data_IF_495225832529
#
_entry.id   IF_495225832529
#
_cell.length_a   1.000
_cell.length_b   1.000
_cell.length_c   1.000
_cell.angle_alpha   90.00
_cell.angle_beta   90.00
_cell.angle_gamma   90.00
#
_symmetry.space_group_name_H-M   'P 1'
#
loop_
_entity.id
_entity.type
_entity.pdbx_description
1 polymer ?
#
# COMPACT_ATOMS: atom_id res chain seq x y z
N UNK A 1 -14.79 13.71 18.70
CA UNK A 1 -13.93 13.35 19.00
C UNK A 1 -13.14 12.77 18.04
N UNK A 2 -12.62 11.35 19.47
CA UNK A 2 -12.15 10.63 18.45
C UNK A 2 -13.21 9.83 17.05
N UNK A 3 -14.66 9.88 16.41
CA UNK A 3 -14.90 9.79 15.77
C UNK A 3 -14.64 10.56 14.41
N UNK A 4 -14.60 12.03 14.66
CA UNK A 4 -14.61 13.11 13.79
C UNK A 4 -12.62 12.89 13.26
N UNK A 5 -11.77 12.66 14.19
CA UNK A 5 -10.71 12.51 13.47
C UNK A 5 -10.16 11.35 12.71
N UNK A 6 -11.37 10.46 12.81
CA UNK A 6 -11.32 9.10 12.13
C UNK A 6 -11.78 9.57 10.78
N UNK A 7 -13.44 10.22 10.67
CA UNK A 7 -13.56 11.02 9.64
C UNK A 7 -13.02 11.69 8.83
N UNK A 8 -12.47 12.44 9.40
CA UNK A 8 -11.22 13.50 8.42
C UNK A 8 -10.03 12.59 8.61
N UNK A 9 -9.95 11.50 8.08
CA UNK A 9 -8.91 10.47 7.53
C UNK A 9 -7.52 11.11 8.72
N UNK A 10 -7.71 11.12 9.85
CA UNK A 10 -5.99 11.72 10.62
C UNK A 10 -6.05 10.69 11.49
N UNK A 11 -6.80 9.67 12.01
CA UNK A 11 -6.28 8.70 12.57
C UNK A 11 -7.19 7.10 12.29
N UNK A 12 -6.30 6.09 12.09
CA UNK A 12 -6.83 5.04 11.38
C UNK A 12 -7.10 3.77 12.29
N UNK A 13 -7.92 2.94 12.51
CA UNK A 13 -7.95 1.97 13.44
C UNK A 13 -7.20 0.63 13.48
N UNK A 14 -6.11 0.54 14.44
CA UNK A 14 -5.19 -0.65 14.38
C UNK A 14 -5.74 -1.31 15.80
N UNK A 15 -5.61 -2.80 15.25
CA UNK A 15 -5.54 -3.69 16.21
C UNK A 15 -4.37 -4.06 16.71
N UNK A 16 -4.08 -3.66 17.61
CA UNK A 16 -2.21 -4.72 18.26
C UNK A 16 -2.29 -5.64 18.58
N UNK A 17 -1.83 -6.96 17.92
CA UNK A 17 -1.82 -8.04 18.14
C UNK A 17 -1.11 -8.79 19.29
N UNK A 18 -0.50 -7.69 20.08
CA UNK A 18 -0.12 -8.22 21.16
C UNK A 18 -0.85 -7.54 22.68
N UNK A 19 -1.93 -6.51 22.53
CA UNK A 19 -2.20 -5.78 23.61
C UNK A 19 -3.83 -6.59 23.34
N UNK A 20 -4.18 -6.60 22.12
CA UNK A 20 -5.74 -7.67 21.60
C UNK A 20 -6.57 -5.65 22.21
N UNK A 21 -6.10 -4.92 22.19
CA UNK A 21 -6.69 -3.40 22.22
C UNK A 21 -6.93 -2.95 21.24
N UNK A 22 -8.11 -2.21 20.83
CA UNK A 22 -8.23 -1.37 19.86
C UNK A 22 -7.25 -0.04 19.93
N UNK A 23 -6.41 0.07 19.29
CA UNK A 23 -5.65 1.12 19.22
C UNK A 23 -5.99 2.09 18.26
N UNK A 24 -5.32 3.78 18.56
CA UNK A 24 -5.62 4.01 16.94
C UNK A 24 -4.04 4.81 16.69
N UNK A 25 -3.68 4.81 15.39
CA UNK A 25 -2.67 5.36 14.79
C UNK A 25 -3.04 6.66 14.36
N UNK A 26 -1.85 7.77 13.72
CA UNK A 26 -2.23 8.70 12.74
C UNK A 26 -2.18 8.30 11.82
N UNK A 27 -2.87 8.84 10.62
CA UNK A 27 -2.42 8.35 9.18
C UNK A 27 -1.25 9.81 8.91
N UNK A 28 -0.35 9.84 7.69
CA UNK A 28 0.41 10.34 7.48
C UNK A 28 0.07 11.99 7.48
N UNK A 29 -1.41 12.65 7.17
CA UNK A 29 -1.94 13.76 7.63
C UNK A 29 -2.41 13.89 9.03
N UNK A 30 -2.76 12.81 9.96
CA UNK A 30 -2.79 13.32 11.03
C UNK A 30 -1.19 13.47 11.95
N UNK A 31 -0.59 12.60 11.32
CA UNK A 31 1.37 13.04 11.72
C UNK A 31 1.87 14.03 11.30
N UNK A 32 1.56 14.73 10.24
CA UNK A 32 2.19 15.95 9.85
C UNK A 32 1.54 16.81 10.31
N UNK A 33 0.43 16.85 10.75
CA UNK A 33 -0.57 18.15 11.82
C UNK A 33 -0.34 17.79 13.09
N UNK A 34 0.10 16.83 13.62
CA UNK A 34 0.67 16.04 15.10
C UNK A 34 2.13 16.58 15.18
N UNK A 35 2.85 16.62 14.19
CA UNK A 35 4.16 17.19 14.26
C UNK A 35 4.60 18.20 14.46
N UNK A 36 3.88 19.49 14.26
CA UNK A 36 3.92 21.08 14.38
C UNK A 36 3.25 21.04 16.05
N UNK A 37 2.64 19.90 16.53
CA UNK A 37 2.30 19.51 18.35
C UNK A 37 3.49 19.25 19.03
N UNK A 38 3.98 18.35 17.85
CA UNK A 38 5.67 17.07 18.78
C UNK A 38 6.32 18.00 18.86
N UNK A 39 6.77 18.54 17.47
CA UNK A 39 8.16 19.70 17.28
C UNK A 39 8.83 20.44 18.34
N UNK A 40 9.99 19.69 19.54
CA UNK A 40 10.81 21.10 20.09
C UNK A 40 12.05 20.78 19.05
N UNK A 41 12.27 22.05 17.87
CA UNK A 41 13.47 22.18 17.30
C UNK A 41 14.17 20.84 15.97
N UNK A 42 14.43 21.32 14.93
CA UNK A 42 14.34 20.97 13.77
C UNK A 42 16.18 20.16 13.68
N UNK A 43 15.97 18.67 12.80
CA UNK A 43 16.35 19.46 11.51
C UNK A 43 17.29 17.57 10.83
N UNK A 44 16.78 17.74 9.63
CA UNK A 44 16.80 16.21 8.77
C UNK A 44 18.12 15.75 9.01
N UNK A 45 18.46 14.37 9.24
CA UNK A 45 19.07 13.44 9.03
C UNK A 45 18.22 11.87 8.82
N UNK A 46 18.98 11.23 8.36
CA UNK A 46 18.52 10.05 7.10
C UNK A 46 18.18 8.82 8.11
N UNK A 47 17.30 8.13 7.62
CA UNK A 47 16.82 7.36 8.72
C UNK A 47 17.48 5.94 9.39
N UNK A 48 18.40 5.57 9.32
CA UNK A 48 19.25 4.79 9.81
C UNK A 48 20.44 5.00 10.14
N UNK A 49 20.92 6.19 10.14
CA UNK A 49 22.12 6.93 10.53
C UNK A 49 21.54 7.40 12.34
N UNK A 50 20.20 7.47 12.82
CA UNK A 50 20.03 7.84 13.89
C UNK A 50 20.28 6.64 14.90
N UNK A 51 20.31 5.53 14.68
CA UNK A 51 20.39 4.76 16.21
C UNK A 51 22.10 4.39 15.58
N UNK A 52 22.64 4.35 14.58
CA UNK A 52 24.03 4.43 14.86
C UNK A 52 24.78 5.89 15.33
N UNK A 53 24.54 6.80 15.41
CA UNK A 53 25.05 7.96 16.18
C UNK A 53 23.90 8.43 16.94
N UNK A 54 23.03 7.81 17.94
CA UNK A 54 22.54 7.62 19.23
C UNK A 54 23.80 7.29 19.61
N UNK A 55 24.16 5.84 19.14
CA UNK A 55 25.34 5.12 20.12
C UNK A 55 26.33 5.85 20.16
N UNK A 56 26.71 6.44 18.82
CA UNK A 56 28.30 7.03 18.77
C UNK A 56 28.26 8.22 19.87
N UNK A 57 27.22 9.19 19.76
CA UNK A 57 26.93 10.25 20.79
C UNK A 57 27.38 10.23 22.32
N UNK A 58 26.34 8.85 22.76
CA UNK A 58 26.55 8.27 24.03
C UNK A 58 27.67 7.43 24.25
N UNK A 59 28.11 6.78 23.48
CA UNK A 59 29.57 6.45 23.47
C UNK A 59 30.95 7.44 23.96
N UNK A 60 30.94 8.19 23.06
CA UNK A 60 31.89 9.35 23.37
C UNK A 60 31.04 10.17 24.46
N UNK A 61 29.91 10.41 25.04
CA UNK A 61 29.61 10.87 26.28
C UNK A 61 30.47 9.92 27.62
N UNK A 62 29.92 8.71 27.54
CA UNK A 62 30.23 8.41 28.36
C UNK A 62 31.65 8.19 28.59
N UNK A 63 32.75 7.80 27.99
CA UNK A 63 33.78 7.89 27.38
C UNK A 63 34.74 9.03 27.87
N UNK A 64 33.98 9.83 27.50
CA UNK A 64 34.87 11.19 28.32
C UNK A 64 34.21 11.43 29.63
N UNK A 65 33.05 11.26 30.27
CA UNK A 65 32.75 11.13 31.64
C UNK A 65 33.23 9.98 32.33
N UNK A 66 34.15 9.23 31.98
CA UNK A 66 35.02 8.25 32.56
C UNK A 66 36.53 8.89 32.95
N UNK A 67 36.89 9.85 31.70
CA UNK A 67 37.93 10.77 31.80
C UNK A 67 37.81 11.75 32.45
N UNK A 68 36.83 12.39 33.21
CA UNK A 68 36.55 13.59 33.78
C UNK A 68 35.95 14.78 32.57
N UNK A 69 35.73 14.23 31.49
CA UNK A 69 35.22 15.32 30.57
C UNK A 69 33.57 15.52 30.41
N UNK A 70 33.29 15.52 30.94
CA UNK A 70 31.70 15.77 30.99
C UNK A 70 31.32 17.05 29.96
N UNK A 71 30.80 16.13 28.49
CA UNK A 71 30.24 16.95 27.47
C UNK A 71 28.72 16.78 27.81
N UNK A 72 27.98 17.79 28.08
CA UNK A 72 26.20 17.60 28.39
C UNK A 72 25.79 17.74 27.14
N UNK A 73 26.38 18.55 25.18
CA UNK A 73 25.78 18.28 24.13
C UNK A 73 25.86 17.12 23.55
N UNK A 74 26.63 16.22 23.88
CA UNK A 74 26.67 14.65 23.11
C UNK A 74 25.54 14.48 23.96
N UNK A 75 25.21 13.99 25.24
CA UNK A 75 23.94 13.46 26.09
C UNK A 75 22.72 14.08 25.11
N UNK A 76 22.75 14.80 25.41
CA UNK A 76 21.15 15.85 24.51
C UNK A 76 20.90 15.48 22.93
N UNK A 77 22.16 15.13 22.33
CA UNK A 77 21.78 15.11 20.90
C UNK A 77 21.85 13.04 20.72
N UNK A 78 22.31 12.33 21.45
CA UNK A 78 21.83 10.96 21.67
C UNK A 78 20.28 11.03 22.05
N UNK A 79 19.85 11.97 22.63
CA UNK A 79 18.57 12.10 23.42
C UNK A 79 17.68 12.34 22.34
N UNK A 80 18.27 13.57 21.55
CA UNK A 80 17.21 14.21 20.40
C UNK A 80 17.22 12.91 19.11
N UNK A 81 18.78 12.10 18.70
CA UNK A 81 18.47 11.08 17.57
C UNK A 81 17.83 10.34 18.19
N UNK A 82 17.31 9.62 19.57
CA UNK A 82 16.91 8.37 20.16
C UNK A 82 15.09 8.62 19.59
N UNK A 83 14.86 9.67 19.60
CA UNK A 83 13.55 10.25 19.79
C UNK A 83 13.11 9.72 18.03
N UNK A 84 14.24 10.31 17.34
CA UNK A 84 13.89 10.33 15.64
C UNK A 84 13.68 8.40 15.02
N UNK A 85 14.49 7.77 16.00
CA UNK A 85 14.34 6.39 15.23
C UNK A 85 13.26 5.55 15.26
N UNK A 86 12.52 6.07 16.34
CA UNK A 86 10.98 5.83 16.17
C UNK A 86 9.81 5.92 15.17
N UNK A 87 10.35 7.69 14.70
CA UNK A 87 10.05 8.63 13.55
C UNK A 87 10.35 7.64 12.24
N UNK A 88 11.71 7.14 12.16
CA UNK A 88 12.21 6.14 11.17
C UNK A 88 11.58 5.27 10.45
N UNK A 89 11.26 4.39 11.93
CA UNK A 89 10.65 2.94 11.69
C UNK A 89 8.96 3.21 10.74
N UNK A 90 8.61 4.45 11.76
CA UNK A 90 7.06 4.27 11.44
C UNK A 90 7.05 5.20 9.84
N UNK A 91 8.17 5.97 9.38
CA UNK A 91 7.91 5.69 7.72
C UNK A 91 8.45 5.25 6.84
N UNK A 92 9.17 3.64 7.22
CA UNK A 92 9.62 2.75 6.53
C UNK A 92 8.64 2.15 6.56
N UNK A 93 7.73 1.87 8.02
CA UNK A 93 6.80 0.60 8.25
C UNK A 93 5.20 1.11 6.82
N UNK A 94 5.42 2.89 6.73
CA UNK A 94 4.09 3.59 5.99
C UNK A 94 4.68 3.16 4.49
N UNK A 95 6.06 3.56 4.00
CA UNK A 95 6.52 3.20 2.70
C UNK A 95 5.78 1.40 2.44
N UNK A 96 6.14 0.69 3.23
CA UNK A 96 5.41 -0.43 2.81
C UNK A 96 4.20 -0.64 2.75
N UNK A 97 3.48 -0.58 3.58
CA UNK A 97 1.69 -0.14 3.74
C UNK A 97 1.21 0.65 2.59
N UNK A 98 2.18 2.23 1.82
CA UNK A 98 1.66 2.36 0.86
C UNK A 98 1.90 1.11 -0.30
N UNK A 99 3.24 0.92 0.01
CA UNK A 99 3.34 0.01 -1.84
C UNK A 99 2.00 -0.87 -1.45
N UNK A 100 1.69 -1.81 -0.31
CA UNK A 100 0.92 -2.80 -0.65
C UNK A 100 -0.28 -2.39 -0.96
N UNK A 101 -1.00 -1.22 -0.36
CA UNK A 101 -2.43 -0.21 -1.11
C UNK A 101 -2.00 -0.22 -2.54
N UNK A 102 -0.80 0.51 -3.41
CA UNK A 102 -0.74 0.92 -4.79
C UNK A 102 -0.87 -0.71 -5.11
N UNK A 103 -0.16 -1.48 -4.53
CA UNK A 103 -0.37 -3.00 -5.54
C UNK A 103 -1.58 -3.29 -5.39
N UNK A 104 -2.58 -3.05 -4.36
CA UNK A 104 -3.88 -3.52 -4.05
C UNK A 104 -4.58 -3.07 -5.03
N UNK A 105 -4.24 -1.67 -5.91
CA UNK A 105 -4.62 -0.86 -6.42
C UNK A 105 -4.75 -1.56 -7.79
N UNK A 106 -3.54 -1.60 -8.24
CA UNK A 106 -2.89 -1.72 -9.64
C UNK A 106 -4.00 -3.27 -10.09
N UNK A 107 -4.03 -4.46 -9.08
CA UNK A 107 -4.02 -5.53 -9.36
C UNK A 107 -5.89 -5.22 -9.52
N UNK A 108 -6.83 -4.66 -9.00
CA UNK A 108 -8.20 -4.59 -9.65
C UNK A 108 -8.37 -3.93 -10.89
N UNK A 109 -7.35 -3.40 -11.70
CA UNK A 109 -7.67 -3.40 -13.16
C UNK A 109 -7.33 -3.93 -14.14
N UNK A 110 -7.93 -4.92 -14.87
CA UNK A 110 -7.68 -5.64 -16.09
C UNK A 110 -6.44 -6.92 -15.96
N UNK A 111 -7.39 -8.21 -15.98
CA UNK A 111 -6.18 -9.51 -15.89
C UNK A 111 -5.03 -9.30 -16.57
N UNK A 112 -4.76 -8.06 -17.44
CA UNK A 112 -3.78 -8.44 -18.58
C UNK A 112 -2.76 -7.40 -17.37
N UNK A 113 -3.37 -6.14 -17.53
CA UNK A 113 -2.82 -5.05 -16.44
C UNK A 113 -2.22 -5.59 -15.28
N UNK A 114 -3.11 -6.25 -14.72
CA UNK A 114 -3.29 -6.76 -12.73
C UNK A 114 -1.94 -8.44 -13.71
N UNK A 115 -1.07 -8.81 -15.12
CA UNK A 115 -0.27 -9.53 -14.84
C UNK A 115 1.21 -9.13 -15.06
N UNK A 116 1.07 -8.24 -15.53
CA UNK A 116 2.30 -6.61 -15.96
C UNK A 116 2.39 -5.83 -15.28
N UNK A 117 1.60 -5.34 -13.99
CA UNK A 117 2.02 -4.99 -12.84
C UNK A 117 2.85 -6.05 -11.51
N UNK A 118 2.26 -7.31 -12.16
CA UNK A 118 2.32 -8.50 -11.22
C UNK A 118 3.92 -8.83 -11.10
N UNK A 119 4.38 -8.37 -12.60
CA UNK A 119 5.41 -8.85 -12.97
C UNK A 119 6.97 -7.97 -12.10
N UNK A 120 6.30 -6.78 -12.72
CA UNK A 120 7.19 -5.76 -12.19
C UNK A 120 7.26 -5.31 -10.87
N UNK A 121 6.39 -5.78 -10.05
CA UNK A 121 6.32 -5.84 -8.81
C UNK A 121 6.99 -7.01 -8.26
N UNK A 122 7.48 -7.74 -8.56
CA UNK A 122 8.25 -8.96 -8.21
C UNK A 122 9.67 -8.69 -8.63
N UNK A 123 9.79 -8.18 -9.92
CA UNK A 123 11.38 -7.56 -10.58
C UNK A 123 11.47 -6.35 -9.00
N UNK A 124 10.73 -5.22 -8.93
CA UNK A 124 10.98 -4.60 -7.85
C UNK A 124 11.50 -5.37 -6.15
N UNK A 125 10.66 -6.53 -6.05
CA UNK A 125 10.38 -6.91 -4.80
C UNK A 125 11.77 -7.51 -4.64
N UNK A 126 12.40 -8.21 -5.48
CA UNK A 126 13.01 -9.27 -5.59
C UNK A 126 14.50 -8.76 -5.97
N UNK A 127 14.98 -7.78 -6.56
CA UNK A 127 16.22 -7.05 -7.00
C UNK A 127 16.30 -5.29 -6.53
N UNK A 128 14.82 -4.94 -5.54
CA UNK A 128 15.28 -3.71 -4.69
C UNK A 128 14.81 -3.49 -3.26
N UNK A 129 13.86 -4.35 -3.26
CA UNK A 129 13.40 -4.20 -1.87
C UNK A 129 13.63 -5.08 -1.34
N UNK A 130 13.96 -6.25 -1.04
CA UNK A 130 14.69 -7.62 -0.25
C UNK A 130 15.59 -7.11 -0.05
N UNK A 131 16.25 -6.88 -0.90
CA UNK A 131 18.00 -6.18 -0.49
C UNK A 131 18.12 -5.12 0.11
N UNK A 132 17.36 -4.09 -0.22
CA UNK A 132 17.72 -2.57 0.81
C UNK A 132 16.96 -3.14 2.40
N UNK A 133 16.07 -3.56 1.84
CA UNK A 133 15.44 -4.18 3.43
C UNK A 133 16.19 -5.22 4.22
N UNK A 134 17.09 -6.29 3.52
CA UNK A 134 17.88 -7.17 4.05
C UNK A 134 19.09 -6.57 4.43
N UNK A 135 19.64 -5.58 3.73
CA UNK A 135 20.99 -4.65 4.59
C UNK A 135 20.91 -3.86 5.51
N UNK A 136 19.21 -3.46 5.52
CA UNK A 136 19.22 -2.37 6.52
C UNK A 136 18.90 -3.03 7.83
N UNK A 137 18.10 -4.73 7.70
CA UNK A 137 18.39 -5.20 8.69
C UNK A 137 19.33 -6.02 9.40
N UNK A 138 20.38 -6.65 8.19
CA UNK A 138 21.97 -7.02 8.59
C UNK A 138 23.02 -6.67 8.87
N UNK A 139 22.91 -5.35 8.36
CA UNK A 139 24.28 -4.62 8.37
C UNK A 139 24.15 -3.69 10.01
N UNK A 140 22.92 -3.52 10.34
CA UNK A 140 22.51 -3.02 11.71
C UNK A 140 21.52 -3.46 12.27
N UNK A 141 21.95 -4.35 12.97
CA UNK A 141 20.78 -4.65 13.94
C UNK A 141 20.11 -4.49 14.72
N UNK A 142 19.06 -3.59 14.79
CA UNK A 142 18.76 -2.53 16.24
C UNK A 142 19.08 -3.22 17.09
N UNK A 143 18.47 -4.74 17.45
CA UNK A 143 18.90 -5.70 18.66
C UNK A 143 20.26 -5.38 19.00
N UNK A 144 21.32 -5.03 18.24
CA UNK A 144 22.45 -5.39 18.67
C UNK A 144 22.66 -3.68 19.15
N UNK A 145 22.16 -2.52 18.71
CA UNK A 145 22.47 -1.49 19.07
C UNK A 145 21.60 -0.86 20.27
N UNK A 146 20.81 -1.64 20.53
CA UNK A 146 19.95 -1.72 21.80
C UNK A 146 20.59 -2.38 22.95
N UNK A 147 21.62 -3.28 22.75
CA UNK A 147 22.24 -4.26 23.56
C UNK A 147 23.51 -2.94 24.18
N UNK A 148 24.13 -2.73 23.03
CA UNK A 148 25.12 -1.75 23.52
C UNK A 148 24.78 -0.80 23.65
N UNK A 149 23.66 0.29 23.38
CA UNK A 149 22.83 1.68 24.31
C UNK A 149 22.69 1.51 25.40
N UNK A 150 21.85 0.08 25.95
CA UNK A 150 21.84 -0.18 27.27
C UNK A 150 23.28 -0.02 28.25
N UNK A 151 24.08 -0.94 27.47
CA UNK A 151 25.64 -1.13 28.13
C UNK A 151 25.99 0.24 28.44
N UNK A 152 25.99 0.87 27.70
CA UNK A 152 26.54 2.36 27.82
C UNK A 152 25.78 2.81 28.95
N UNK A 153 24.26 3.04 29.45
CA UNK A 153 23.60 3.96 29.82
C UNK A 153 23.97 3.27 31.09
N UNK A 154 24.04 1.83 30.94
CA UNK A 154 24.22 1.20 32.61
C UNK A 154 25.70 1.53 32.91
N UNK A 155 26.63 2.01 32.23
CA UNK A 155 27.89 2.52 32.45
C UNK A 155 28.10 3.67 33.03
N UNK A 156 26.95 4.61 32.63
CA UNK A 156 26.91 6.38 33.31
C UNK A 156 26.13 6.02 34.73
N UNK A 157 25.27 4.89 34.91
CA UNK A 157 24.84 4.56 36.17
C UNK A 157 25.84 4.17 37.02
N UNK A 158 26.99 3.67 36.53
CA UNK A 158 28.43 2.99 37.53
C UNK A 158 29.27 4.17 37.49
N UNK A 159 29.33 5.22 37.46
CA UNK A 159 30.03 6.35 37.42
C UNK A 159 30.15 7.14 38.72
N UNK A 160 30.88 7.22 39.39
CA UNK A 160 31.31 7.99 41.04
C UNK A 160 29.54 8.78 41.08
N UNK A 161 29.20 9.03 41.91
CA UNK A 161 28.21 9.85 42.91
C UNK A 161 28.15 11.87 42.43
N UNK A 162 29.83 11.60 42.68
CA UNK A 162 29.98 13.31 42.56
C UNK A 162 30.04 13.53 41.20
N UNK A 163 30.31 12.63 39.99
CA UNK A 163 30.35 12.68 38.78
C UNK A 163 28.89 12.83 38.30
N UNK A 164 28.04 11.89 38.56
CA UNK A 164 26.35 12.05 38.27
C UNK A 164 26.05 13.41 38.91
N UNK A 165 26.25 14.24 39.71
CA UNK A 165 26.04 15.55 40.71
C UNK A 165 26.39 16.73 39.79
N UNK A 166 27.97 16.17 39.13
CA UNK A 166 28.67 17.42 38.20
C UNK A 166 27.84 17.55 37.10
N UNK A 167 27.77 16.78 36.48
CA UNK A 167 26.36 16.04 35.20
C UNK A 167 25.31 16.70 35.32
N UNK A 168 24.73 16.49 36.15
CA UNK A 168 22.78 16.75 37.04
C UNK A 168 22.65 18.40 37.17
N UNK A 169 24.26 19.19 37.81
CA UNK A 169 24.47 20.46 37.60
C UNK A 169 24.79 21.03 36.18
N UNK A 170 25.63 20.68 35.51
CA UNK A 170 25.30 21.26 34.09
C UNK A 170 24.68 21.13 33.03
N UNK A 171 23.79 19.78 33.21
CA UNK A 171 22.28 19.50 32.53
C UNK A 171 21.48 21.07 32.83
N UNK A 172 21.53 21.01 34.28
CA UNK A 172 20.84 22.80 35.11
C UNK A 172 21.25 23.79 34.51
N UNK A 173 22.65 23.95 34.02
CA UNK A 173 22.90 25.33 33.85
C UNK A 173 23.00 25.63 32.25
N UNK A 174 22.62 24.20 31.20
CA UNK A 174 22.68 24.16 30.07
C UNK A 174 21.56 24.34 29.61
N UNK A 175 20.41 23.48 30.32
CA UNK A 175 18.69 23.62 29.71
C UNK A 175 17.77 23.40 31.29
N UNK A 176 17.75 24.80 31.68
CA UNK A 176 17.09 25.58 32.66
C UNK A 176 15.40 25.08 31.94
N UNK A 177 15.51 25.39 30.88
CA UNK A 177 13.79 24.79 30.19
C UNK A 177 13.49 23.32 30.24
N UNK A 178 14.05 22.44 31.10
CA UNK A 178 13.70 21.10 30.91
C UNK A 178 13.15 20.73 32.55
N UNK A 179 13.52 21.70 33.37
CA UNK A 179 13.14 21.89 34.85
C UNK A 179 11.43 21.85 34.81
N UNK A 180 10.59 21.02 35.07
CA UNK A 180 9.14 20.69 35.55
C UNK A 180 8.81 20.54 36.82
N UNK A 181 8.03 20.80 37.67
CA UNK A 181 7.38 20.17 38.65
C UNK A 181 7.26 18.62 38.35
N UNK A 182 7.63 17.73 39.37
CA UNK A 182 7.65 16.47 39.38
C UNK A 182 8.96 15.76 38.99
N UNK A 183 10.10 16.47 38.30
CA UNK A 183 11.14 15.82 37.55
C UNK A 183 12.24 16.43 38.29
N UNK A 184 12.73 15.84 39.46
CA UNK A 184 13.56 15.58 40.16
C UNK A 184 15.28 15.29 39.78
N UNK A 185 15.36 14.78 38.81
CA UNK A 185 16.57 14.26 38.56
C UNK A 185 16.74 14.30 37.06
N UNK A 186 17.65 15.33 36.06
CA UNK A 186 17.33 15.52 34.64
C UNK A 186 18.07 14.25 34.27
N UNK A 187 19.47 13.73 34.57
CA UNK A 187 20.09 13.01 34.09
C UNK A 187 19.26 11.56 33.91
N UNK A 188 18.49 10.96 34.83
CA UNK A 188 17.56 9.95 35.37
C UNK A 188 16.60 9.84 34.03
N UNK A 189 15.98 11.23 33.82
CA UNK A 189 15.15 11.46 32.70
C UNK A 189 15.32 11.32 31.39
N UNK A 190 16.58 11.61 31.17
CA UNK A 190 17.09 11.54 29.65
C UNK A 190 18.09 10.47 29.44
N UNK A 191 18.69 9.62 30.14
CA UNK A 191 18.75 8.22 29.95
C UNK A 191 17.75 7.42 29.58
N UNK A 192 16.40 7.20 30.51
CA UNK A 192 15.75 6.87 30.59
C UNK A 192 14.51 7.09 29.35
N UNK A 193 14.77 8.23 28.85
CA UNK A 193 14.10 8.55 27.84
C UNK A 193 14.77 7.83 26.23
N UNK A 194 15.63 7.69 26.30
CA UNK A 194 16.86 7.13 25.60
C UNK A 194 16.51 5.70 25.37
N UNK A 195 16.45 5.49 26.55
CA UNK A 195 16.14 3.84 26.89
C UNK A 195 14.56 3.18 26.31
N UNK A 196 13.71 3.89 26.49
CA UNK A 196 12.30 4.07 25.95
C UNK A 196 12.08 3.95 24.44
N UNK A 197 12.73 4.97 24.29
CA UNK A 197 12.40 5.05 22.80
C UNK A 197 13.07 3.82 21.87
N UNK A 198 14.38 3.53 22.48
CA UNK A 198 15.11 2.13 21.51
C UNK A 198 14.17 1.18 22.47
N UNK A 199 13.36 1.04 23.35
CA UNK A 199 12.89 0.00 23.49
C UNK A 199 11.47 -0.14 22.21
N UNK A 200 11.48 0.92 22.54
CA UNK A 200 9.56 0.47 21.67
C UNK A 200 10.29 0.86 20.57
N UNK A 201 11.02 1.09 19.67
CA UNK A 201 11.78 0.59 18.26
C UNK A 201 12.20 -0.91 18.09
N UNK A 202 13.06 -1.78 18.94
CA UNK A 202 12.94 -2.97 19.49
C UNK A 202 11.60 -4.07 19.53
N UNK A 203 10.81 -3.52 20.02
CA UNK A 203 9.52 -4.15 20.73
C UNK A 203 8.10 -4.11 20.51
N UNK A 204 7.76 -2.97 19.66
CA UNK A 204 7.18 -2.77 18.86
C UNK A 204 7.11 -1.96 17.58
N UNK A 205 7.98 -1.73 17.24
CA UNK A 205 8.45 -0.87 15.89
C UNK A 205 8.65 -2.21 14.54
N UNK A 206 9.89 -2.63 15.19
CA UNK A 206 10.72 -3.80 14.32
C UNK A 206 10.08 -5.05 14.30
N UNK A 207 9.33 -5.52 15.18
CA UNK A 207 8.08 -6.56 14.90
C UNK A 207 7.06 -6.17 14.08
N UNK A 208 6.33 -5.10 14.14
CA UNK A 208 5.44 -4.19 13.47
C UNK A 208 5.72 -4.46 11.70
N UNK A 209 6.69 -3.67 11.42
CA UNK A 209 7.60 -3.85 10.18
C UNK A 209 7.96 -5.31 9.58
N UNK A 210 8.27 -6.31 10.52
CA UNK A 210 8.63 -7.28 9.86
C UNK A 210 7.15 -8.06 9.45
N UNK A 211 6.39 -7.61 10.33
CA UNK A 211 4.80 -7.98 9.98
C UNK A 211 4.19 -7.41 8.79
N UNK A 212 4.21 -5.92 8.60
CA UNK A 212 3.98 -5.79 7.35
C UNK A 212 4.33 -5.79 6.28
N UNK A 213 5.75 -6.42 6.46
CA UNK A 213 6.72 -6.76 5.04
C UNK A 213 6.09 -8.12 4.83
N UNK A 214 5.88 -9.18 5.70
CA UNK A 214 5.23 -10.53 5.25
C UNK A 214 3.98 -10.75 5.04
N UNK A 215 3.23 -9.78 5.29
CA UNK A 215 1.65 -9.51 4.63
C UNK A 215 1.75 -9.19 3.26
N UNK A 216 2.88 -8.17 2.83
CA UNK A 216 2.86 -8.10 1.98
C UNK A 216 3.60 -8.98 1.00
N UNK A 217 4.51 -9.55 1.37
CA UNK A 217 4.53 -10.88 0.13
C UNK A 217 3.89 -11.91 -0.03
N UNK A 218 3.08 -12.12 1.28
CA UNK A 218 2.25 -13.31 1.37
C UNK A 218 0.88 -12.85 0.25
N UNK A 219 0.56 -11.95 0.62
CA UNK A 219 -0.46 -11.13 -0.56
C UNK A 219 -0.11 -11.01 -1.74
N UNK A 220 1.18 -10.89 -2.62
CA UNK A 220 1.96 -10.87 -3.60
C UNK A 220 2.00 -12.15 -3.85
N UNK A 221 2.24 -13.57 -3.78
CA UNK A 221 2.54 -14.67 -3.78
C UNK A 221 1.04 -15.29 -3.65
N UNK A 222 0.38 -15.19 -3.08
CA UNK A 222 -1.43 -15.65 -3.38
C UNK A 222 -2.14 -14.70 -4.91
N UNK A 223 -1.98 -13.47 -4.64
CA UNK A 223 -2.03 -13.07 -6.00
C UNK A 223 -1.29 -13.22 -7.37
N UNK A 224 -0.47 -13.61 -7.41
CA UNK A 224 0.61 -14.36 -8.50
C UNK A 224 -0.60 -15.67 -8.55
N UNK A 225 -0.83 -17.03 -7.11
CA UNK A 225 -1.24 -18.11 -7.92
C UNK A 225 -2.42 -17.46 -8.46
N UNK A 226 -3.11 -16.55 -8.18
CA UNK A 226 -4.91 -16.77 -8.69
C UNK A 226 -4.18 -16.07 -10.30
N UNK A 227 -3.79 -14.77 -10.50
CA UNK A 227 -2.76 -14.68 -11.89
C UNK A 227 -2.42 -15.87 -12.41
N UNK A 228 -1.80 -17.07 -12.26
CA UNK A 228 -1.18 -17.82 -12.60
C UNK A 228 -2.53 -19.35 -13.05
N UNK A 229 -3.57 -19.22 -12.05
CA UNK A 229 -4.74 -19.79 -12.17
C UNK A 229 -5.31 -18.89 -13.38
N UNK A 230 -5.54 -18.10 -13.61
CA UNK A 230 -5.96 -17.23 -15.26
C UNK A 230 -5.09 -17.63 -16.23
N UNK A 231 -4.13 -17.37 -16.34
CA UNK A 231 -2.97 -17.79 -17.33
C UNK A 231 -2.54 -18.84 -17.60
N UNK A 232 -2.26 -19.68 -16.70
CA UNK A 232 -2.14 -20.85 -16.27
C UNK A 232 -3.50 -21.60 -16.72
N UNK A 233 -4.40 -21.95 -17.67
CA UNK A 233 -5.24 -22.80 -17.93
C UNK A 233 -4.64 -24.58 -17.38
N UNK A 234 -4.38 -24.38 -15.84
CA UNK A 234 -5.01 -25.73 -15.60
C UNK A 234 -5.66 -26.41 -16.06
N UNK A 235 -6.31 -27.47 -16.25
CA UNK A 235 -7.12 -28.32 -16.55
C UNK A 235 -8.42 -28.34 -15.98
N UNK A 236 -8.08 -27.86 -15.10
CA UNK A 236 -9.73 -27.29 -14.33
C UNK A 236 -10.22 -26.27 -14.94
N UNK A 237 -11.15 -26.63 -15.80
CA UNK A 237 -12.21 -25.96 -16.31
C UNK A 237 -12.76 -25.25 -14.97
N UNK A 238 -12.65 -23.96 -15.31
CA UNK A 238 -13.51 -22.84 -13.85
C UNK A 238 -14.82 -23.79 -14.08
N UNK A 239 -15.63 -23.63 -12.99
CA UNK A 239 -16.94 -24.14 -12.62
C UNK A 239 -18.13 -22.94 -13.90
N UNK A 240 -17.55 -21.80 -13.86
CA UNK A 240 -17.98 -20.70 -15.36
C UNK A 240 -18.32 -21.16 -16.23
N UNK A 241 -17.00 -21.54 -16.41
CA UNK A 241 -17.20 -21.91 -17.87
C UNK A 241 -17.46 -23.36 -18.25
N UNK A 242 -17.20 -24.66 -17.59
CA UNK A 242 -18.50 -25.56 -17.82
C UNK A 242 -20.25 -25.30 -17.58
N UNK A 243 -20.14 -24.42 -16.63
CA UNK A 243 -21.82 -23.98 -17.23
C UNK A 243 -22.19 -23.39 -18.15
N UNK A 244 -21.37 -22.38 -18.71
CA UNK A 244 -21.24 -21.63 -19.78
C UNK A 244 -21.64 -22.34 -20.93
N UNK A 245 -20.64 -23.76 -21.23
CA UNK A 245 -20.44 -24.38 -21.69
C UNK A 245 -21.71 -25.84 -21.81
N UNK A 246 -22.39 -26.41 -20.73
CA UNK A 246 -23.83 -26.72 -20.33
C UNK A 246 -24.66 -26.20 -21.18
N UNK A 247 -24.73 -24.72 -20.86
CA UNK A 247 -26.07 -23.50 -21.52
C UNK A 247 -26.11 -23.74 -22.89
N UNK A 248 -24.65 -23.61 -23.82
CA UNK A 248 -25.04 -23.82 -25.36
C UNK A 248 -25.43 -25.40 -25.75
N UNK A 249 -25.84 -25.91 -24.57
CA UNK A 249 -26.47 -27.45 -25.29
C UNK A 249 -27.78 -27.27 -25.00
N UNK A 250 -28.38 -28.06 -26.34
CA UNK A 250 -29.98 -28.44 -25.53
C UNK A 250 -30.19 -28.90 -24.20
N UNK A 251 -31.12 -28.73 -23.90
CA UNK A 251 -31.72 -29.40 -22.81
C UNK A 251 -31.34 -30.92 -22.50
N UNK A 252 -31.80 -31.62 -23.59
CA UNK A 252 -31.70 -33.35 -23.73
C UNK A 252 -30.52 -33.71 -23.19
N UNK A 253 -29.66 -33.00 -23.60
CA UNK A 253 -28.21 -33.17 -24.38
C UNK A 253 -27.44 -32.71 -22.47
N UNK A 254 -27.90 -31.48 -22.05
CA UNK A 254 -27.84 -31.10 -20.51
C UNK A 254 -28.29 -32.04 -19.30
N UNK A 255 -29.10 -32.33 -19.47
CA UNK A 255 -29.65 -33.66 -19.07
C UNK A 255 -29.07 -34.75 -18.80
N UNK A 256 -28.60 -35.43 -19.73
CA UNK A 256 -27.68 -36.73 -20.42
C UNK A 256 -26.30 -36.44 -19.61
N UNK A 257 -25.76 -35.37 -19.69
CA UNK A 257 -24.47 -35.22 -19.06
C UNK A 257 -24.46 -34.91 -17.50
N UNK A 258 -25.66 -34.17 -17.17
CA UNK A 258 -25.79 -34.36 -15.60
C UNK A 258 -26.06 -35.98 -14.51
N UNK A 259 -26.99 -36.74 -15.99
CA UNK A 259 -27.25 -37.93 -15.13
C UNK A 259 -26.27 -39.51 -15.62
N UNK A 260 -25.26 -38.89 -15.87
CA UNK A 260 -24.08 -39.51 -16.29
C UNK A 260 -23.40 -39.75 -14.53
N UNK A 261 -23.72 -41.30 -14.56
CA UNK A 261 -22.94 -41.84 -13.53
C UNK A 261 -21.52 -41.56 -12.97
N UNK A 262 -20.37 -41.57 -14.27
CA UNK A 262 -19.36 -41.02 -14.35
C UNK A 262 -19.10 -39.35 -14.19
N UNK A 263 -20.07 -38.40 -14.55
CA UNK A 263 -19.70 -37.55 -14.60
C UNK A 263 -20.38 -36.63 -12.54
N UNK A 264 -20.97 -37.79 -12.03
CA UNK A 264 -21.10 -37.23 -10.96
C UNK A 264 -19.24 -37.07 -10.08
N UNK A 265 -19.29 -35.88 -9.50
CA UNK A 265 -17.90 -35.47 -8.97
C UNK A 265 -17.87 -36.19 -7.53
N UNK A 266 -17.15 -37.32 -7.85
CA UNK A 266 -16.14 -37.87 -6.36
C UNK A 266 -15.92 -36.87 -5.72
N UNK A 267 -16.37 -36.07 -4.91
CA UNK A 267 -15.74 -35.31 -4.10
C UNK A 267 -15.28 -36.31 -2.97
N UNK A 268 -13.49 -36.84 -3.25
CA UNK A 268 -13.17 -37.12 -2.00
C UNK A 268 -11.17 -37.36 -3.17
N UNK A 269 -10.42 -36.59 -3.65
CA UNK A 269 -9.51 -36.92 -3.26
C UNK A 269 -8.21 -37.14 -2.21
N UNK A 270 -8.29 -38.35 -1.58
CA UNK A 270 -7.62 -38.83 -0.76
C UNK A 270 -5.87 -39.05 -1.26
N UNK A 271 -5.14 -38.16 -1.13
CA UNK A 271 -3.79 -37.80 -1.12
C UNK A 271 -3.40 -38.39 -0.30
N UNK A 272 -2.51 -39.89 -0.26
CA UNK A 272 -1.49 -40.45 0.51
C UNK A 272 -0.54 -39.59 1.12
N UNK A 273 -0.44 -38.72 1.70
CA UNK A 273 0.71 -38.45 2.54
C UNK A 273 1.86 -38.82 2.33
N UNK A 274 2.88 -38.51 1.96
CA UNK A 274 4.03 -39.66 2.41
C UNK A 274 4.57 -39.24 3.96
N UNK A 275 4.63 -40.38 4.66
CA UNK A 275 5.21 -40.12 6.21
C UNK A 275 5.93 -39.54 6.96
N UNK A 276 7.16 -39.45 5.47
CA UNK A 276 8.60 -39.16 5.92
C UNK A 276 8.58 -37.57 5.77
N UNK A 277 7.09 -37.00 5.41
CA UNK A 277 7.48 -35.41 5.12
C UNK A 277 6.50 -34.70 6.59
N UNK A 278 6.01 -36.02 7.41
CA UNK A 278 4.83 -35.23 8.18
C UNK A 278 6.15 -35.45 9.59
N UNK A 279 6.79 -34.12 10.07
CA UNK A 279 7.98 -33.95 11.24
C UNK A 279 6.37 -33.54 12.19
N UNK A 280 5.83 -34.58 12.91
CA UNK A 280 4.83 -33.97 14.08
C UNK A 280 5.23 -32.94 15.27
N UNK A 281 5.84 -31.48 14.67
CA UNK A 281 6.14 -30.43 15.98
C UNK A 281 5.02 -30.57 17.28
N UNK A 282 5.43 -30.76 18.29
CA UNK A 282 5.45 -31.01 19.71
C UNK A 282 4.70 -29.99 19.97
N UNK A 283 3.17 -29.88 19.91
CA UNK A 283 1.67 -29.12 19.97
C UNK A 283 2.44 -27.94 21.36
N UNK A 284 2.61 -26.73 21.46
CA UNK A 284 2.41 -26.07 22.27
C UNK A 284 0.93 -25.99 22.46
N UNK A 285 0.66 -26.01 23.60
CA UNK A 285 -0.43 -25.75 24.23
C UNK A 285 -0.94 -24.28 23.99
N UNK A 286 -2.20 -24.23 22.86
CA UNK A 286 -2.72 -22.75 22.62
C UNK A 286 -3.64 -22.76 23.49
N UNK A 287 -3.76 -21.75 24.34
CA UNK A 287 -5.27 -21.24 25.19
C UNK A 287 -6.10 -21.17 23.62
N UNK A 288 -7.95 -21.88 23.87
CA UNK A 288 -9.04 -20.87 23.43
C UNK A 288 -9.06 -19.47 22.74
N UNK A 289 -8.93 -19.39 21.58
CA UNK A 289 -9.12 -18.14 21.29
C UNK A 289 -10.87 -18.34 20.69
N UNK A 290 -11.05 -16.88 21.39
CA UNK A 290 -12.79 -16.89 20.88
C UNK A 290 -12.90 -16.36 19.98
N UNK A 291 -13.86 -17.31 18.58
CA UNK A 291 -13.70 -16.99 17.05
C UNK A 291 -14.80 -16.51 16.85
N UNK A 292 -15.62 -15.61 18.19
CA UNK A 292 -16.70 -14.29 17.43
C UNK A 292 -16.30 -13.44 16.82
N UNK A 293 -16.45 -13.35 15.28
CA UNK A 293 -16.30 -12.92 14.25
C UNK A 293 -17.77 -11.88 14.83
N UNK A 294 -17.97 -10.58 15.01
CA UNK A 294 -19.37 -9.69 14.92
C UNK A 294 -19.89 -10.45 14.17
N UNK A 295 -21.14 -10.74 13.93
CA UNK A 295 -21.96 -11.33 12.47
C UNK A 295 -22.36 -9.88 11.20
N UNK A 296 -21.50 -9.87 10.45
CA UNK A 296 -21.87 -9.22 9.44
C UNK A 296 -23.03 -9.45 8.96
N UNK A 297 -24.11 -8.29 8.95
CA UNK A 297 -25.61 -8.37 8.46
C UNK A 297 -24.79 -8.55 7.05
N UNK A 298 -25.96 -9.47 6.18
CA UNK A 298 -26.24 -10.25 5.29
C UNK A 298 -26.63 -9.14 4.13
N UNK A 299 -26.10 -8.33 3.38
CA UNK A 299 -26.25 -7.01 2.49
C UNK A 299 -28.07 -7.42 2.25
N UNK A 300 -28.70 -6.17 2.61
CA UNK A 300 -30.20 -6.57 2.04
C UNK A 300 -30.32 -6.34 0.76
N UNK A 301 -31.41 -7.36 -0.11
CA UNK A 301 -31.92 -7.50 -1.03
C UNK A 301 -31.60 -6.30 -2.12
N UNK A 302 -32.11 -4.95 -1.55
CA UNK A 302 -31.96 -3.83 -2.08
C UNK A 302 -30.40 -3.44 -2.42
N UNK A 303 -29.80 -3.52 -1.21
CA UNK A 303 -28.20 -2.95 -1.67
C UNK A 303 -27.23 -3.97 -2.84
N UNK A 304 -28.20 -5.59 -2.83
CA UNK A 304 -27.69 -6.47 -3.78
C UNK A 304 -28.22 -5.95 -5.09
N UNK A 305 -29.04 -5.37 -5.18
CA UNK A 305 -29.90 -5.30 -6.75
C UNK A 305 -29.40 -3.94 -7.28
N UNK A 306 -29.01 -2.97 -6.03
CA UNK A 306 -28.23 -1.56 -6.50
C UNK A 306 -27.26 -1.90 -6.77
N UNK A 307 -26.08 -2.48 -6.47
CA UNK A 307 -24.82 -2.86 -6.57
C UNK A 307 -25.17 -3.52 -8.08
N UNK A 308 -25.61 -4.43 -8.24
CA UNK A 308 -25.85 -5.38 -9.76
C UNK A 308 -26.36 -4.48 -10.37
N UNK A 309 -27.20 -3.58 -10.55
CA UNK A 309 -27.43 -2.37 -11.68
C UNK A 309 -26.22 -1.44 -11.53
N UNK A 310 -25.27 -1.22 -10.86
CA UNK A 310 -24.31 0.03 -11.47
C UNK A 310 -23.49 -1.09 -11.84
N UNK A 311 -22.96 -2.45 -11.52
CA UNK A 311 -22.43 -3.29 -12.22
C UNK A 311 -22.49 -3.26 -14.07
N UNK A 312 -23.95 -3.54 -13.73
CA UNK A 312 -24.67 -3.86 -15.45
C UNK A 312 -24.81 -2.63 -16.17
N UNK A 313 -24.80 -1.30 -15.26
CA UNK A 313 -24.72 -0.11 -15.62
C UNK A 313 -22.79 0.48 -16.66
N UNK A 314 -22.70 -0.08 -15.33
CA UNK A 314 -20.84 0.18 -15.75
C UNK A 314 -20.59 -0.84 -16.93
N UNK A 315 -20.97 -1.82 -17.32
CA UNK A 315 -20.63 -2.32 -18.20
C UNK A 315 -21.54 -1.90 -19.59
N UNK A 316 -22.53 -1.58 -19.31
CA UNK A 316 -23.03 -0.76 -20.43
C UNK A 316 -22.59 0.41 -20.94
N UNK A 317 -22.03 1.69 -20.39
CA UNK A 317 -20.99 2.58 -20.55
C UNK A 317 -19.59 2.36 -20.51
N UNK A 318 -19.27 0.95 -20.57
CA UNK A 318 -17.94 0.96 -20.83
C UNK A 318 -17.75 1.24 -22.51
N UNK A 319 -16.96 2.66 -22.89
CA UNK A 319 -16.44 2.88 -24.45
C UNK A 319 -15.03 2.43 -24.09
N UNK A 320 -14.90 1.60 -24.93
CA UNK A 320 -13.27 1.51 -25.23
C UNK A 320 -12.87 2.44 -26.34
N UNK A 321 -11.29 3.29 -26.46
CA UNK A 321 -10.99 4.20 -27.37
C UNK A 321 -10.65 3.69 -28.42
N UNK A 322 -10.46 2.61 -28.55
CA UNK A 322 -10.41 1.80 -30.02
C UNK A 322 -11.49 1.76 -30.63
N UNK A 323 -12.64 1.45 -30.05
CA UNK A 323 -14.23 1.45 -30.68
C UNK A 323 -15.02 3.00 -31.16
N UNK A 324 -14.24 3.75 -30.23
CA UNK A 324 -14.45 4.92 -30.94
C UNK A 324 -13.90 5.87 -32.14
N UNK A 325 -12.73 4.96 -31.68
CA UNK A 325 -11.74 5.56 -33.20
C UNK A 325 -12.23 4.93 -34.49
N UNK A 326 -12.49 3.29 -34.66
CA UNK A 326 -13.16 2.76 -35.01
C UNK A 326 -14.98 3.33 -35.84
N UNK A 327 -15.51 3.98 -34.93
CA UNK A 327 -16.81 4.53 -35.38
C UNK A 327 -16.40 5.84 -35.87
N UNK A 328 -15.55 6.48 -36.06
CA UNK A 328 -15.04 7.74 -36.04
C UNK A 328 -14.77 7.70 -37.52
N UNK A 329 -13.50 6.47 -37.64
CA UNK A 329 -12.84 6.05 -39.38
C UNK A 329 -14.35 5.76 -40.01
N UNK A 330 -15.47 5.03 -39.39
CA UNK A 330 -15.96 4.83 -40.47
C UNK A 330 -17.26 5.68 -40.83
N UNK A 331 -17.21 6.34 -39.94
CA UNK A 331 -18.37 7.86 -40.30
C UNK A 331 -17.42 8.94 -41.19
N UNK A 332 -16.22 8.84 -41.17
CA UNK A 332 -15.13 9.38 -42.35
C UNK A 332 -14.62 9.07 -43.71
N UNK A 333 -15.09 7.58 -43.71
CA UNK A 333 -15.07 6.52 -44.93
C UNK A 333 -15.01 7.94 -46.32
N UNK A 334 -16.12 8.96 -45.93
CA UNK A 334 -16.50 9.51 -47.44
C UNK A 334 -15.52 11.47 -47.37
N UNK A 335 -14.76 11.37 -46.30
CA UNK A 335 -14.37 13.12 -45.94
C UNK A 335 -13.10 13.26 -45.25
N UNK A 336 -12.41 14.09 -45.43
CA UNK A 336 -11.13 14.24 -44.66
C UNK A 336 -11.64 14.87 -43.34
N UNK A 337 -12.73 15.46 -43.18
CA UNK A 337 -13.55 16.19 -41.97
C UNK A 337 -14.55 15.79 -41.29
N UNK A 338 -15.03 15.77 -40.17
CA UNK A 338 -16.41 15.00 -40.04
C UNK A 338 -16.83 16.35 -38.43
N UNK A 339 -18.11 16.90 -38.64
CA UNK A 339 -18.71 17.57 -37.86
C UNK A 339 -19.38 16.92 -37.03
N UNK A 340 -19.49 17.01 -35.55
CA UNK A 340 -20.41 16.31 -34.79
C UNK A 340 -21.28 16.36 -34.83
N UNK A 341 -22.47 17.45 -35.92
CA UNK A 341 -23.68 17.48 -36.15
C UNK A 341 -23.97 16.54 -37.39
N UNK A 342 -23.27 16.18 -37.64
CA UNK A 342 -23.27 15.16 -39.32
C UNK A 342 -23.26 13.62 -38.77
N UNK A 343 -23.06 13.44 -38.08
CA UNK A 343 -22.69 11.75 -37.26
C UNK A 343 -23.90 10.95 -37.13
N UNK A 344 -24.20 9.84 -37.86
CA UNK A 344 -25.28 9.35 -37.81
C UNK A 344 -25.28 8.56 -36.64
N UNK A 345 -26.37 8.46 -35.59
CA UNK A 345 -26.55 8.36 -34.78
C UNK A 345 -27.33 6.65 -34.89
N UNK A 346 -27.13 5.64 -34.62
CA UNK A 346 -28.00 4.79 -35.17
C UNK A 346 -28.31 3.90 -33.96
N UNK A 347 -27.72 3.61 -32.78
CA UNK A 347 -27.65 2.78 -31.56
C UNK A 347 -27.05 3.61 -30.32
N UNK A 348 -27.08 2.74 -29.08
CA UNK A 348 -26.10 2.95 -27.70
C UNK A 348 -24.88 3.08 -27.99
N UNK A 349 -24.41 2.23 -28.97
CA UNK A 349 -22.49 2.31 -28.84
C UNK A 349 -22.52 3.62 -29.21
N UNK A 350 -23.24 4.06 -30.63
CA UNK A 350 -22.88 5.32 -31.98
C UNK A 350 -23.03 6.11 -30.98
N UNK A 351 -24.27 6.51 -29.96
CA UNK A 351 -24.30 7.47 -29.45
C UNK A 351 -23.01 8.10 -28.02
N UNK A 352 -22.60 7.02 -27.34
CA UNK A 352 -21.93 6.96 -26.74
C UNK A 352 -20.43 7.00 -27.47
N UNK A 353 -20.18 6.70 -28.51
CA UNK A 353 -18.97 6.83 -29.32
C UNK A 353 -18.89 8.06 -29.73
N UNK A 354 -19.92 8.98 -30.23
CA UNK A 354 -19.98 10.04 -30.30
C UNK A 354 -20.01 10.82 -29.56
N UNK A 355 -20.68 10.99 -27.95
CA UNK A 355 -20.43 11.73 -27.13
C UNK A 355 -18.75 11.68 -26.64
N UNK A 356 -17.93 10.52 -26.73
CA UNK A 356 -16.77 10.34 -26.27
C UNK A 356 -15.37 10.82 -27.42
N UNK A 357 -16.21 11.19 -28.89
CA UNK A 357 -15.16 11.30 -29.81
C UNK A 357 -14.54 12.45 -30.03
N UNK A 358 -14.78 13.36 -28.76
CA UNK A 358 -13.46 14.33 -28.52
C UNK A 358 -12.26 13.48 -27.81
N UNK A 359 -12.36 12.58 -26.68
CA UNK A 359 -11.26 12.03 -26.49
C UNK A 359 -10.38 11.24 -27.39
N UNK A 360 -10.43 11.18 -28.64
CA UNK A 360 -9.89 10.39 -29.83
C UNK A 360 -8.56 11.32 -30.19
N UNK A 361 -8.76 12.73 -29.62
CA UNK A 361 -7.66 13.78 -30.25
C UNK A 361 -6.38 13.32 -29.49
N UNK A 362 -6.34 13.06 -28.21
CA UNK A 362 -5.51 12.82 -27.09
C UNK A 362 -4.76 11.25 -27.26
N UNK A 363 -5.19 10.30 -28.51
CA UNK A 363 -5.20 9.27 -28.62
C UNK A 363 -4.85 9.01 -30.08
N UNK A 364 -3.00 8.30 -30.42
CA UNK A 364 -2.82 7.96 -31.72
C UNK A 364 -3.36 6.21 -31.43
N UNK A 365 -4.66 5.94 -32.07
CA UNK A 365 -5.49 4.90 -32.07
C UNK A 365 -4.43 4.93 -33.84
N UNK A 366 -4.44 3.83 -34.45
CA UNK A 366 -3.79 2.91 -35.31
C UNK A 366 -2.76 3.67 -36.23
N UNK A 367 -2.04 4.64 -35.70
CA UNK A 367 -1.63 5.26 -35.80
C UNK A 367 -1.69 6.57 -36.70
N UNK A 368 -2.90 7.23 -36.87
CA UNK A 368 -3.36 8.17 -37.64
C UNK A 368 -3.67 8.86 -36.32
N UNK A 369 -3.68 10.80 -36.50
CA UNK A 369 -3.61 11.48 -35.42
C UNK A 369 -4.38 12.42 -35.49
N UNK A 370 -5.46 12.75 -34.89
CA UNK A 370 -6.55 13.05 -35.04
C UNK A 370 -6.90 14.77 -34.45
N UNK A 371 -7.07 15.82 -35.18
CA UNK A 371 -6.89 17.06 -35.02
C UNK A 371 -8.74 17.36 -34.39
N UNK A 372 -9.18 18.28 -33.49
CA UNK A 372 -10.27 18.92 -33.39
C UNK A 372 -9.84 20.15 -33.10
N UNK A 373 -10.74 20.71 -33.63
CA UNK A 373 -11.56 22.23 -33.66
C UNK A 373 -12.49 22.33 -33.50
N UNK A 374 -13.45 23.25 -31.79
CA UNK A 374 -14.07 23.40 -31.25
C UNK A 374 -14.94 24.95 -32.87
N UNK A 375 -15.75 24.44 -32.35
CA UNK A 375 -16.75 25.61 -33.01
C UNK A 375 -17.65 26.25 -31.43
N UNK A 376 -17.88 27.29 -31.97
CA UNK A 376 -18.55 28.44 -30.81
C UNK A 376 -20.40 28.03 -31.48
N UNK A 377 -20.52 26.98 -31.53
CA UNK A 377 -21.84 26.74 -31.98
C UNK A 377 -22.39 25.29 -30.98
N UNK A 378 -24.02 25.18 -30.88
CA UNK A 378 -23.94 24.05 -30.12
C UNK A 378 -25.06 23.29 -31.20
N UNK A 379 -24.65 22.20 -30.89
CA UNK A 379 -25.86 20.85 -31.18
C UNK A 379 -26.55 20.85 -30.52
N UNK A 380 -27.87 20.08 -30.55
CA UNK A 380 -29.13 19.56 -30.17
C UNK A 380 -29.53 18.85 -30.66
N UNK A 381 -29.86 17.82 -30.29
CA UNK A 381 -30.33 16.79 -30.64
C UNK A 381 -31.10 15.68 -29.72
N UNK A 382 -32.11 14.73 -30.37
CA UNK A 382 -32.54 14.14 -29.43
C UNK A 382 -32.70 13.76 -28.68
N UNK A 383 -31.07 13.37 -28.32
CA UNK A 383 -30.39 12.49 -27.68
C UNK A 383 -28.87 13.27 -26.38
N UNK A 384 -28.91 14.05 -27.00
CA UNK A 384 -27.63 15.26 -26.37
C UNK A 384 -27.59 16.44 -26.62
N UNK A 385 -27.16 17.34 -25.63
CA UNK A 385 -27.04 18.66 -26.01
C UNK A 385 -25.35 19.08 -25.93
N UNK A 386 -24.84 19.62 -26.55
CA UNK A 386 -23.21 19.86 -26.22
C UNK A 386 -22.45 20.79 -27.68
N UNK A 387 -21.49 21.41 -26.68
CA UNK A 387 -20.69 22.20 -27.69
C UNK A 387 -20.13 21.70 -29.27
N UNK A 388 -20.30 21.79 -30.08
CA UNK A 388 -20.17 21.52 -31.89
C UNK A 388 -18.52 21.30 -31.95
N UNK A 389 -17.92 20.06 -32.88
CA UNK A 389 -16.48 20.41 -33.08
C UNK A 389 -16.65 19.65 -34.63
N UNK A 390 -15.09 19.66 -34.88
CA UNK A 390 -15.01 18.87 -35.96
C UNK A 390 -13.89 18.07 -35.67
N UNK A 391 -13.80 17.02 -36.27
CA UNK A 391 -12.55 16.73 -36.08
C UNK A 391 -11.79 16.02 -37.62
N UNK A 392 -10.57 16.36 -37.72
CA UNK A 392 -10.35 16.20 -38.85
C UNK A 392 -8.65 14.83 -38.65
N UNK A 393 -8.65 14.11 -39.58
CA UNK A 393 -7.64 13.14 -39.45
C UNK A 393 -6.33 13.69 -40.52
N UNK A 394 -5.39 13.56 -39.43
CA UNK A 394 -4.03 14.37 -39.75
C UNK A 394 -2.82 13.06 -40.37
N UNK A 395 -2.93 12.84 -41.83
CA UNK A 395 -2.20 10.98 -42.00
C UNK A 395 -0.46 11.70 -41.67
N UNK A 396 0.28 11.07 -40.97
CA UNK A 396 1.84 10.89 -41.02
C UNK A 396 2.51 11.57 -42.26
N UNK A 397 2.85 12.53 -42.47
CA UNK A 397 3.61 13.30 -43.48
C UNK A 397 4.37 12.30 -43.92
N UNK A 398 4.37 11.54 -44.96
CA UNK A 398 5.50 10.98 -45.28
C UNK A 398 6.63 10.94 -45.93
N UNK A 399 7.62 11.00 -45.70
CA UNK A 399 8.58 11.76 -45.73
C UNK A 399 9.39 12.29 -47.56
N UNK A 400 9.27 13.47 -47.63
CA UNK A 400 9.91 13.62 -49.49
C UNK A 400 11.34 13.77 -48.76
N UNK A 401 12.16 12.74 -49.98
CA UNK A 401 13.84 13.25 -50.18
C UNK A 401 13.90 14.32 -50.93
N UNK A 402 14.49 15.27 -50.18
CA UNK A 402 14.94 16.47 -51.34
C UNK A 402 15.39 17.53 -49.88
#
# INVERSE_FOLDING_TARGET
MLRELRDCGWIEKYSDPGSMRNAYRFTPRGRQFAALFAQDADDIITSTQNTRSTLAHLRTFTEGAHQGRISIPDLMIAAKLSSDIVGDFNDIIEEVTERKRRFAETVTHTAEQAREAGLDFFEYMGNRFVPEIEVRFNEDSVERYRSEIKGYIERVWTLPDDTKRDIERKLRAYYPMLLREGREVLLAWVLNRIEKHIDRACDAKLPELRRETRTLVRRADALMRHLGAITFETEDMSVGQYVASLSRLPDEAVTRVLDDPRSSVLLMRVALIDPQTIAIRPRATRSPVGNRMAPSEAPTREAILDRDLRQELARIFRVDIESISEFVVEQLAGGRSIRLSEMQIGDVPSLLSALHAGQVAGSSARGRRFRIRPIDATVANEYFETRDYVIEVVEPRRGGPG
#
